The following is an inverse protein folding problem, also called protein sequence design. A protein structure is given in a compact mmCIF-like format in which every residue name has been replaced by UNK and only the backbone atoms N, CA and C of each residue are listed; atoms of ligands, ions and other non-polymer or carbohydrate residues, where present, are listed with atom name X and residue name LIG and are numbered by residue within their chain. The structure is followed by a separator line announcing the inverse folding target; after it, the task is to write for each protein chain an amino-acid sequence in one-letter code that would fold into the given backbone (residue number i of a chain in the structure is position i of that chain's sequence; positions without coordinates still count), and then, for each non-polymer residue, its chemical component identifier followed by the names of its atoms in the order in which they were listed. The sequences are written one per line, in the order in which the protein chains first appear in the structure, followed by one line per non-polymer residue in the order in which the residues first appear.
data_IF_547123030908
#
_entry.id   IF_547123030908
#
_cell.length_a   1.000
_cell.length_b   1.000
_cell.length_c   1.000
_cell.angle_alpha   90.00
_cell.angle_beta   90.00
_cell.angle_gamma   90.00
#
_symmetry.space_group_name_H-M   'P 1'
#
loop_
_entity.id
_entity.type
_entity.pdbx_description
1 polymer ?
#
# COMPACT_ATOMS: atom_id res chain seq x y z
N UNK A 1 33.76 18.59 -2.16
CA UNK A 1 34.16 17.49 -1.72
C UNK A 1 33.34 17.18 -0.39
N UNK A 2 33.05 18.24 0.09
CA UNK A 2 32.40 17.99 1.42
C UNK A 2 30.84 17.20 1.56
N UNK A 3 30.28 17.67 0.20
CA UNK A 3 28.84 16.74 0.22
C UNK A 3 28.51 15.21 0.23
N UNK A 4 29.59 14.67 -0.31
CA UNK A 4 29.24 12.99 -0.01
C UNK A 4 29.62 13.01 0.89
N UNK A 5 30.64 13.54 2.40
CA UNK A 5 30.60 13.25 3.71
C UNK A 5 28.93 13.12 4.51
N UNK A 6 28.29 14.00 4.38
CA UNK A 6 26.94 14.14 4.52
C UNK A 6 25.68 13.06 3.78
N UNK A 7 25.91 13.21 2.27
CA UNK A 7 25.01 12.28 1.28
C UNK A 7 25.18 11.05 1.89
N UNK A 8 26.57 10.30 1.89
CA UNK A 8 26.68 8.69 1.61
C UNK A 8 25.87 8.50 3.16
N UNK A 9 26.48 8.71 4.44
CA UNK A 9 25.67 8.26 5.47
C UNK A 9 24.39 8.62 5.29
N UNK A 10 23.54 9.89 5.12
CA UNK A 10 22.02 10.40 4.90
C UNK A 10 21.20 8.75 3.99
N UNK A 11 21.82 8.94 2.59
CA UNK A 11 21.62 7.58 1.77
C UNK A 11 21.57 6.25 2.30
N UNK A 12 22.48 6.10 3.45
CA UNK A 12 22.28 4.56 3.89
C UNK A 12 21.12 4.47 4.81
N UNK A 13 20.95 5.53 5.67
CA UNK A 13 19.85 5.63 6.89
C UNK A 13 18.84 6.25 5.92
N UNK A 14 18.10 6.52 5.22
CA UNK A 14 17.15 6.27 4.78
C UNK A 14 16.90 4.93 3.34
N UNK A 15 18.11 3.97 3.32
CA UNK A 15 18.05 2.60 2.39
C UNK A 15 17.57 2.15 3.15
N UNK A 16 18.49 2.10 4.88
CA UNK A 16 18.02 1.04 5.99
C UNK A 16 16.91 1.23 6.79
N UNK A 17 16.95 2.60 6.43
CA UNK A 17 14.65 3.27 7.25
C UNK A 17 13.88 2.22 6.03
N UNK A 18 14.08 2.87 5.01
CA UNK A 18 13.39 1.91 3.80
C UNK A 18 13.10 0.31 3.66
N UNK A 19 14.51 -0.24 4.08
CA UNK A 19 14.31 -1.67 4.35
C UNK A 19 13.86 -2.01 5.57
N UNK A 20 13.82 -1.60 6.64
CA UNK A 20 13.07 -1.93 7.83
C UNK A 20 11.81 -1.66 7.72
N UNK A 21 11.34 -0.57 7.85
CA UNK A 21 9.35 -0.26 7.01
C UNK A 21 9.32 -1.28 6.30
N UNK A 22 10.10 -2.05 5.04
CA UNK A 22 9.61 -2.48 4.33
C UNK A 22 9.19 -4.17 4.86
N UNK A 23 9.98 -4.62 5.75
CA UNK A 23 10.60 -5.65 6.50
C UNK A 23 9.13 -6.06 7.22
N UNK A 24 8.75 -4.54 8.00
CA UNK A 24 7.53 -4.68 9.07
C UNK A 24 6.65 -4.88 8.26
N UNK A 25 6.63 -4.06 7.36
CA UNK A 25 5.23 -4.14 6.78
C UNK A 25 4.74 -5.65 6.15
N UNK A 26 5.25 -6.03 5.21
CA UNK A 26 5.34 -7.71 5.37
C UNK A 26 5.54 -8.42 6.53
N UNK A 27 5.74 -8.51 7.25
CA UNK A 27 5.52 -9.20 8.97
C UNK A 27 4.10 -8.89 9.05
N UNK A 28 3.92 -7.38 9.16
CA UNK A 28 2.70 -7.04 9.91
C UNK A 28 1.21 -7.55 8.89
N UNK A 29 1.39 -8.11 7.54
CA UNK A 29 -0.04 -8.46 6.19
C UNK A 29 -0.38 -7.25 6.46
N UNK A 30 0.20 -6.26 6.01
CA UNK A 30 -0.35 -5.10 5.17
C UNK A 30 -0.57 -5.18 3.65
N UNK A 31 -0.20 -6.17 3.14
CA UNK A 31 -0.23 -6.12 1.97
C UNK A 31 -1.46 -7.51 1.51
N UNK A 32 -1.78 -8.18 2.15
CA UNK A 32 -2.56 -8.66 2.31
C UNK A 32 -4.28 -8.42 1.60
N UNK A 33 -4.34 -6.98 3.12
CA UNK A 33 -5.75 -6.32 2.58
C UNK A 33 -5.37 -5.67 1.14
N UNK A 34 -4.49 -5.01 0.72
CA UNK A 34 -4.53 -4.37 -0.45
C UNK A 34 -5.21 -5.30 -1.74
N UNK A 35 -4.62 -6.88 -1.49
CA UNK A 35 -5.19 -7.54 -2.68
C UNK A 35 -6.58 -7.81 -2.52
N UNK A 36 -7.52 -7.99 -1.46
CA UNK A 36 -9.26 -7.84 -1.04
C UNK A 36 -9.08 -6.27 -1.68
N UNK A 37 -8.81 -5.16 -1.44
CA UNK A 37 -8.85 -3.74 -1.73
C UNK A 37 -9.50 -3.64 -3.44
N UNK A 38 -7.93 -4.27 -3.78
CA UNK A 38 -7.98 -3.92 -5.44
C UNK A 38 -9.53 -5.01 -6.13
N UNK A 39 -9.53 -6.16 -5.41
CA UNK A 39 -10.56 -6.89 -6.09
C UNK A 39 -11.78 -6.28 -5.84
N UNK A 40 -11.83 -5.87 -4.49
CA UNK A 40 -13.32 -4.87 -4.10
C UNK A 40 -13.36 -3.46 -5.66
N UNK A 41 -12.23 -2.66 -5.40
CA UNK A 41 -11.97 -1.80 -6.15
C UNK A 41 -12.78 -1.84 -7.94
N UNK A 42 -12.14 -3.00 -8.12
CA UNK A 42 -12.75 -3.57 -9.56
C UNK A 42 -14.17 -3.83 -9.96
N UNK A 43 -14.47 -4.63 -8.74
CA UNK A 43 -16.38 -5.23 -8.62
C UNK A 43 -16.88 -4.05 -8.29
N UNK A 44 -16.77 -3.15 -7.63
CA UNK A 44 -17.88 -2.21 -7.41
C UNK A 44 -18.53 -1.07 -8.13
N UNK A 45 -17.90 -1.38 -9.58
CA UNK A 45 -18.90 -0.59 -10.31
C UNK A 45 -19.85 -1.40 -10.92
N UNK A 46 -19.89 -2.99 -10.49
CA UNK A 46 -20.94 -3.92 -11.19
C UNK A 46 -22.17 -3.80 -10.30
N UNK A 47 -22.17 -3.50 -9.21
CA UNK A 47 -23.38 -4.56 -8.44
C UNK A 47 -24.28 -3.27 -7.72
N UNK A 48 -24.53 -2.09 -8.02
CA UNK A 48 -25.01 -0.76 -7.49
C UNK A 48 -26.78 -0.95 -8.02
N UNK A 49 -26.85 -2.08 -8.97
CA UNK A 49 -28.23 -1.89 -10.29
C UNK A 49 -28.81 -3.36 -10.07
N UNK A 50 -29.27 -3.61 -8.52
CA UNK A 50 -30.42 -4.34 -8.37
C UNK A 50 -31.48 -3.89 -7.62
N UNK A 51 -32.38 -2.96 -8.35
CA UNK A 51 -33.10 -3.04 -8.36
C UNK A 51 -34.39 -3.22 -6.66
N UNK A 52 -34.66 -1.93 -6.47
CA UNK A 52 -36.35 -1.80 -5.69
C UNK A 52 -36.93 -1.49 -6.17
N UNK A 53 -37.68 -2.38 -7.30
CA UNK A 53 -38.78 -1.98 -7.63
C UNK A 53 -39.90 -3.48 -8.06
N UNK A 54 -39.58 -4.46 -6.35
CA UNK A 54 -39.88 -5.51 -6.58
C UNK A 54 -41.14 -5.50 -4.87
N UNK A 55 -41.76 -3.97 -4.90
CA UNK A 55 -42.39 -4.20 -3.18
C UNK A 55 -43.43 -2.55 -3.91
N UNK A 56 -44.03 -2.92 -5.02
CA UNK A 56 -45.44 -2.42 -4.48
C UNK A 56 -46.20 -3.55 -6.20
#
# INVERSE_FOLDING_TARGET
MVALVYLIPAALLLGGFGLVCFLWALKTGQFEDLDGAAYRALHDSHDDRYKDDRLD
#
